data_IF_765757187928
#
_entry.id   IF_765757187928
#
_cell.length_a   1.000
_cell.length_b   1.000
_cell.length_c   1.000
_cell.angle_alpha   90.00
_cell.angle_beta   90.00
_cell.angle_gamma   90.00
#
_symmetry.space_group_name_H-M   'P 1'
#
loop_
_entity.id
_entity.type
_entity.pdbx_description
1 polymer ?
#
# COMPACT_ATOMS: atom_id res chain seq x y z
N UNK A 1 5.50 -15.41 -12.35
CA UNK A 1 6.30 -16.65 -11.52
C UNK A 1 4.96 -16.01 -10.29
N UNK A 2 4.88 -17.01 -9.68
CA UNK A 2 4.04 -17.55 -8.22
C UNK A 2 4.73 -17.42 -6.95
N UNK A 3 5.06 -17.11 -6.42
CA UNK A 3 5.10 -16.90 -4.59
C UNK A 3 4.57 -17.70 -4.32
N UNK A 4 5.31 -18.71 -2.92
CA UNK A 4 5.10 -19.26 -2.44
C UNK A 4 3.98 -18.74 -1.15
N UNK A 5 3.03 -19.20 -0.60
CA UNK A 5 1.82 -18.91 0.45
C UNK A 5 2.90 -18.68 1.58
N UNK A 6 3.48 -19.49 2.03
CA UNK A 6 4.77 -18.72 3.05
C UNK A 6 5.69 -17.90 3.11
N UNK A 7 6.20 -17.04 1.60
CA UNK A 7 6.58 -15.97 1.51
C UNK A 7 5.59 -14.60 1.48
N UNK A 8 4.19 -15.10 1.02
CA UNK A 8 3.56 -13.55 1.32
C UNK A 8 2.95 -13.93 2.10
N UNK A 9 2.59 -14.63 2.98
CA UNK A 9 2.48 -14.59 4.55
C UNK A 9 3.55 -13.77 5.48
N UNK A 10 4.82 -14.01 4.93
CA UNK A 10 5.82 -13.00 5.70
C UNK A 10 5.98 -11.60 5.40
N UNK A 11 5.63 -11.49 4.20
CA UNK A 11 6.14 -10.23 3.79
C UNK A 11 4.89 -9.47 3.80
N UNK A 12 3.51 -10.14 4.19
CA UNK A 12 2.07 -9.20 4.54
C UNK A 12 2.44 -8.91 6.17
N UNK A 13 2.87 -10.05 6.98
CA UNK A 13 3.19 -9.73 8.28
C UNK A 13 4.38 -8.60 8.37
N UNK A 14 5.33 -8.16 7.56
CA UNK A 14 6.59 -7.64 7.44
C UNK A 14 5.97 -5.99 7.10
N UNK A 15 4.87 -5.85 6.19
CA UNK A 15 4.79 -4.66 6.32
C UNK A 15 5.25 -3.49 7.18
N UNK A 16 5.78 -2.71 6.42
CA UNK A 16 6.85 -1.70 7.28
C UNK A 16 6.31 -0.88 7.52
N UNK A 17 4.67 -0.54 7.53
CA UNK A 17 4.24 0.46 8.23
C UNK A 17 2.98 0.11 9.11
N UNK A 18 3.26 0.72 10.11
CA UNK A 18 1.50 0.26 11.38
C UNK A 18 0.30 0.69 11.27
N UNK A 19 0.11 1.38 10.25
CA UNK A 19 -0.90 2.42 9.82
C UNK A 19 -1.76 1.87 7.87
N UNK A 20 -0.91 0.98 7.12
CA UNK A 20 -1.45 1.38 5.58
C UNK A 20 -1.41 -0.24 5.30
N UNK A 21 -2.23 -0.93 4.35
CA UNK A 21 -2.31 -1.54 3.95
C UNK A 21 -0.96 -2.06 2.68
N UNK A 22 -1.38 -3.42 2.73
CA UNK A 22 -0.41 -3.73 1.46
C UNK A 22 -0.75 -2.75 0.21
N UNK A 23 -1.98 -3.02 0.20
CA UNK A 23 -2.78 -2.78 -0.99
C UNK A 23 -2.64 -1.37 -1.19
N UNK A 24 -2.69 -0.17 -0.23
CA UNK A 24 -2.63 0.78 -0.21
C UNK A 24 -1.28 1.08 -0.34
N UNK A 25 -0.10 1.00 -0.12
CA UNK A 25 1.24 0.69 -0.27
C UNK A 25 1.48 0.68 -1.83
N UNK A 26 0.85 -0.96 -2.64
CA UNK A 26 1.31 -0.53 -3.91
C UNK A 26 0.70 0.25 -4.54
N UNK A 27 -0.70 0.61 -4.47
CA UNK A 27 -1.41 1.61 -4.90
C UNK A 27 -0.49 3.08 -5.00
N UNK A 28 -0.60 3.55 -4.00
CA UNK A 28 0.49 4.92 -4.00
C UNK A 28 1.45 4.88 -4.96
N UNK A 29 2.31 3.05 -5.11
CA UNK A 29 3.25 3.36 -5.24
C UNK A 29 3.51 2.94 -7.02
N UNK A 30 2.43 2.27 -7.27
CA UNK A 30 1.87 1.68 -8.65
C UNK A 30 1.64 4.06 -8.96
N UNK A 31 1.13 4.56 -8.71
CA UNK A 31 0.68 6.15 -8.71
C UNK A 31 2.08 6.71 -9.18
N UNK A 32 2.94 6.44 -7.68
CA UNK A 32 4.52 7.37 -8.25
C UNK A 32 5.17 6.93 -9.40
N UNK A 33 4.86 5.34 -9.47
CA UNK A 33 6.11 5.43 -10.96
C UNK A 33 5.00 5.93 -12.13
N UNK A 34 3.87 5.54 -12.12
CA UNK A 34 3.08 6.59 -13.25
C UNK A 34 3.34 7.75 -13.68
N UNK A 35 3.16 8.53 -12.19
CA UNK A 35 3.14 9.79 -12.28
C UNK A 35 4.52 10.51 -12.05
N UNK A 36 5.59 9.47 -12.61
CA UNK A 36 6.75 10.31 -11.40
C UNK A 36 7.80 11.13 -12.10
N UNK A 37 7.59 12.14 -10.81
CA UNK A 37 8.12 13.76 -11.44
C UNK A 37 7.85 14.62 -11.69
N UNK A 38 6.07 14.51 -11.63
CA UNK A 38 5.22 15.44 -12.49
C UNK A 38 4.37 16.06 -10.94
N UNK A 39 3.81 16.49 -10.95
CA UNK A 39 3.01 17.44 -9.69
C UNK A 39 1.80 16.41 -9.29
N UNK A 40 1.48 15.55 -10.01
CA UNK A 40 0.38 14.04 -9.58
C UNK A 40 1.58 13.31 -9.00
N UNK A 41 2.67 13.13 -8.51
CA UNK A 41 3.38 12.37 -8.02
C UNK A 41 3.04 12.48 -6.41
N UNK A 42 2.70 11.47 -5.81
CA UNK A 42 2.32 11.95 -4.42
C UNK A 42 4.05 12.24 -3.39
N UNK A 43 5.03 11.81 -4.01
CA UNK A 43 5.87 11.61 -3.29
C UNK A 43 7.25 11.90 -3.99
N UNK A 44 7.03 13.47 -5.11
CA UNK A 44 7.27 14.33 -6.12
C UNK A 44 8.67 14.75 -5.69
N UNK A 45 9.88 14.05 -5.51
CA UNK A 45 11.19 14.84 -5.39
C UNK A 45 11.33 16.05 -5.74
N UNK A 46 10.80 16.48 -6.57
CA UNK A 46 11.25 18.40 -6.78
C UNK A 46 10.46 19.19 -6.12
N UNK A 47 9.60 18.43 -5.04
CA UNK A 47 9.48 19.45 -3.72
C UNK A 47 10.01 18.97 -2.87
N UNK A 48 11.08 18.32 -2.79
CA UNK A 48 12.16 18.38 -1.91
C UNK A 48 12.31 17.05 -1.09
N UNK A 49 13.62 16.42 -0.37
CA UNK A 49 14.05 14.79 0.25
C UNK A 49 12.60 15.17 1.37
N UNK A 50 12.54 16.31 1.91
CA UNK A 50 11.70 16.35 3.14
C UNK A 50 10.51 16.55 3.04
N UNK A 51 10.22 16.72 1.53
CA UNK A 51 8.66 16.87 1.11
C UNK A 51 8.48 14.82 0.82
N UNK A 52 9.21 15.18 -0.49
CA UNK A 52 9.48 13.09 -0.72
C UNK A 52 9.30 12.05 0.76
N UNK A 53 9.56 12.43 1.55
CA UNK A 53 10.00 11.59 3.06
C UNK A 53 9.10 11.82 4.01
N UNK A 54 8.38 12.90 4.31
CA UNK A 54 7.59 13.06 5.39
C UNK A 54 6.12 13.85 5.48
N UNK A 55 6.86 14.91 4.19
CA UNK A 55 5.09 15.80 4.24
C UNK A 55 4.25 15.10 3.52
N UNK A 56 4.62 14.57 2.62
CA UNK A 56 4.10 13.70 1.85
C UNK A 56 3.31 12.63 2.10
N UNK A 57 3.36 12.21 3.76
CA UNK A 57 2.14 11.37 4.49
C UNK A 57 1.56 12.10 5.52
N UNK A 58 1.74 13.60 5.60
CA UNK A 58 1.05 14.52 6.52
C UNK A 58 -0.20 15.32 5.56
N UNK A 59 0.38 15.84 4.45
CA UNK A 59 -0.48 16.48 3.63
C UNK A 59 -1.62 15.52 2.98
N UNK A 60 -2.78 16.64 2.61
CA UNK A 60 -3.85 15.73 2.65
C UNK A 60 -3.59 15.31 1.19
N UNK A 61 -4.06 14.18 0.52
CA UNK A 61 -4.05 13.58 -0.72
C UNK A 61 -3.78 14.47 -1.75
N UNK A 62 -4.02 14.72 -2.71
CA UNK A 62 -4.19 15.37 -4.09
C UNK A 62 -5.35 15.17 -4.33
N UNK A 63 -5.92 16.26 -4.83
CA UNK A 63 -7.83 16.11 -5.15
C UNK A 63 -7.84 14.84 -6.40
N UNK A 64 -6.81 14.55 -7.04
CA UNK A 64 -7.29 13.74 -7.93
C UNK A 64 -6.69 12.53 -7.78
N UNK A 65 -6.18 12.20 -6.48
CA UNK A 65 -5.85 10.43 -6.40
C UNK A 65 -6.66 9.85 -6.41
N UNK A 66 -8.20 10.05 -6.49
CA UNK A 66 -9.43 8.94 -6.40
C UNK A 66 -9.44 8.92 -8.00
N UNK A 67 -8.77 9.73 -8.68
CA UNK A 67 -9.06 9.79 -10.35
C UNK A 67 -7.45 8.89 -10.93
N UNK A 68 -6.90 8.86 -10.02
CA UNK A 68 -5.66 8.17 -10.77
C UNK A 68 -5.98 6.43 -9.81
N UNK A 69 -6.61 6.66 -8.74
CA UNK A 69 -6.30 5.19 -8.50
C UNK A 69 -7.56 4.77 -9.72
N UNK A 70 -8.26 5.57 -10.25
CA UNK A 70 -9.54 4.37 -11.31
C UNK A 70 -8.49 4.15 -12.42
N UNK A 71 -7.54 4.36 -11.93
CA UNK A 71 -6.73 4.35 -13.81
C UNK A 71 -5.32 3.50 -13.42
N UNK A 72 -5.34 2.52 -12.12
CA UNK A 72 -4.19 1.64 -11.92
C UNK A 72 -4.99 0.34 -12.11
N UNK A 73 -5.16 -0.32 -12.20
CA UNK A 73 -5.20 -1.53 -12.44
C UNK A 73 -4.72 -2.00 -10.81
N UNK A 74 -5.31 -3.47 -10.66
CA UNK A 74 -5.26 -3.85 -9.35
C UNK A 74 -5.52 -5.09 -8.95
N UNK A 75 -6.23 -5.70 -9.93
CA UNK A 75 -6.70 -6.90 -9.91
C UNK A 75 -5.94 -7.86 -9.59
N UNK A 76 -4.79 -7.98 -9.52
CA UNK A 76 -3.99 -9.20 -9.19
C UNK A 76 -3.74 -8.91 -7.96
N UNK A 77 -4.04 -7.54 -7.05
CA UNK A 77 -3.96 -7.66 -5.78
C UNK A 77 -5.46 -8.00 -5.35
N UNK A 78 -6.24 -7.79 -5.80
CA UNK A 78 -7.79 -8.09 -5.62
C UNK A 78 -8.05 -9.88 -5.95
N UNK A 79 -7.10 -10.02 -7.07
CA UNK A 79 -7.15 -11.67 -6.32
C UNK A 79 -6.81 -12.22 -5.69
N UNK A 80 -5.50 -11.52 -4.97
CA UNK A 80 -5.05 -12.11 -3.88
C UNK A 80 -5.90 -11.90 -2.63
N UNK A 81 -6.26 -13.52 -2.00
CA UNK A 81 -7.09 -13.17 -0.75
C UNK A 81 -6.70 -12.79 0.22
N UNK A 82 -4.66 -13.29 0.41
CA UNK A 82 -4.26 -12.70 1.75
C UNK A 82 -4.01 -11.14 1.61
N UNK A 83 -3.99 -10.72 0.58
CA UNK A 83 -3.76 -9.35 0.73
C UNK A 83 -5.04 -8.63 0.78
N UNK A 84 -6.24 -9.01 0.39
CA UNK A 84 -8.13 -8.63 0.22
C UNK A 84 -7.81 -9.11 1.96
N UNK A 85 -7.74 -10.28 2.37
CA UNK A 85 -8.00 -10.26 4.10
C UNK A 85 -7.07 -9.17 5.09
N UNK A 86 -5.75 -8.95 4.82
CA UNK A 86 -4.90 -8.10 5.23
C UNK A 86 -5.53 -6.70 5.31
N UNK A 87 -5.99 -6.07 3.78
CA UNK A 87 -6.94 -4.80 3.65
C UNK A 87 -8.30 -4.64 4.49
N UNK A 88 -8.87 -5.64 4.51
CA UNK A 88 -10.02 -5.84 5.38
C UNK A 88 -9.99 -5.20 6.61
N UNK A 89 -8.85 -5.74 7.47
CA UNK A 89 -8.60 -6.09 9.05
C UNK A 89 -7.70 -4.59 9.28
N UNK A 90 -7.16 -4.01 8.70
CA UNK A 90 -6.47 -2.79 8.43
C UNK A 90 -6.98 -1.78 8.61
N UNK A 91 -8.00 -1.88 7.86
CA UNK A 91 -9.01 -0.01 7.66
C UNK A 91 -9.97 -0.03 8.89
N UNK A 92 -9.79 -0.81 10.02
CA UNK A 92 -11.01 -1.17 11.43
C UNK A 92 -10.26 -0.89 12.27
N UNK A 93 -8.67 -0.40 12.38
CA UNK A 93 -8.45 0.40 13.53
C UNK A 93 -7.47 -0.81 14.73
N UNK A 94 -7.41 -2.38 13.97
CA UNK A 94 -6.82 -3.64 14.88
C UNK A 94 -5.46 -3.90 14.61
N UNK A 95 -4.55 -3.30 15.21
CA UNK A 95 -3.36 -3.77 15.25
C UNK A 95 -3.03 -5.03 16.13
N UNK A 96 -3.92 -6.10 16.35
CA UNK A 96 -3.64 -7.10 16.97
C UNK A 96 -4.54 -8.50 16.33
N UNK A 97 -4.14 -8.94 15.84
CA UNK A 97 -4.50 -10.44 14.95
C UNK A 97 -3.69 -11.32 13.73
N UNK A 98 -3.55 -9.82 12.99
CA UNK A 98 -2.70 -10.96 11.96
C UNK A 98 -1.48 -11.98 11.86
N UNK A 99 -0.40 -11.66 13.12
CA UNK A 99 0.30 -12.38 13.36
C UNK A 99 0.35 -14.03 13.94
N UNK A 100 -0.78 -14.69 14.57
CA UNK A 100 -1.32 -15.76 15.18
C UNK A 100 -2.04 -16.64 14.35
N UNK A 101 -2.36 -16.18 13.17
CA UNK A 101 -3.63 -17.20 13.07
C UNK A 101 -3.00 -18.03 11.62
N UNK A 102 -1.71 -17.68 11.54
CA UNK A 102 -0.96 -18.82 10.41
C UNK A 102 -0.26 -19.51 10.85
N UNK A 103 0.12 -19.87 12.23
CA UNK A 103 0.43 -20.88 12.69
C UNK A 103 0.03 -22.21 13.31
N UNK A 104 -1.66 -22.69 12.80
CA UNK A 104 -2.51 -23.61 13.31
C UNK A 104 -2.98 -24.14 11.75
N UNK A 105 -2.51 -24.89 10.93
CA UNK A 105 -2.51 -25.92 10.18
C UNK A 105 -0.88 -26.74 9.48
#
# INVERSE_FOLDING_TARGET
MTTSLAIRSVVTSLAIRPVESIYDWVLDHRIHHKYFGTDEDPYNYKRGIYYAHFVSKVETAHPRREEHEKEIDMSDLESDSIVMFQKRYYKHGGQLGAGFMFMDN
#
